data_IF_603365250474
#
_entry.id   IF_603365250474
#
_cell.length_a   1.000
_cell.length_b   1.000
_cell.length_c   1.000
_cell.angle_alpha   90.00
_cell.angle_beta   90.00
_cell.angle_gamma   90.00
#
_symmetry.space_group_name_H-M   'P 1'
#
loop_
_entity.id
_entity.type
_entity.pdbx_description
1 polymer ?
#
# COMPACT_ATOMS: atom_id res chain seq x y z
N UNK A 1 -23.60 6.07 -1.49
CA UNK A 1 -25.10 6.86 -2.15
C UNK A 1 -24.80 8.06 -1.43
N UNK A 2 -24.59 8.50 -0.43
CA UNK A 2 -25.02 9.72 0.11
C UNK A 2 -23.91 10.70 -0.76
N UNK A 3 -22.89 10.31 -0.95
CA UNK A 3 -21.72 10.99 -1.76
C UNK A 3 -21.76 11.00 -3.12
N UNK A 4 -22.03 10.43 -3.37
CA UNK A 4 -22.85 10.23 -4.94
C UNK A 4 -24.03 10.99 -4.96
N UNK A 5 -24.92 11.44 -3.91
CA UNK A 5 -26.01 12.08 -4.86
C UNK A 5 -25.78 14.12 -4.49
N UNK A 6 -25.01 14.14 -3.41
CA UNK A 6 -24.56 15.12 -3.32
C UNK A 6 -23.23 15.29 -4.49
N UNK A 7 -22.70 15.15 -4.80
CA UNK A 7 -21.91 15.04 -6.40
C UNK A 7 -22.73 14.86 -7.41
N UNK A 8 -23.81 14.44 -7.44
CA UNK A 8 -24.36 14.61 -8.92
C UNK A 8 -25.38 15.86 -9.16
N UNK A 9 -26.25 15.45 -7.87
CA UNK A 9 -27.40 16.71 -7.33
C UNK A 9 -27.33 17.58 -6.53
N UNK A 10 -25.71 18.10 -5.93
CA UNK A 10 -25.37 18.76 -4.97
C UNK A 10 -26.34 19.02 -3.65
N UNK A 11 -26.96 18.33 -3.50
CA UNK A 11 -27.72 18.01 -2.43
C UNK A 11 -27.67 16.47 -1.97
N UNK A 12 -27.89 16.38 -0.09
CA UNK A 12 -28.19 15.10 -0.08
C UNK A 12 -29.20 14.51 -0.14
N UNK A 13 -29.75 13.09 -0.08
CA UNK A 13 -30.89 12.18 -0.24
C UNK A 13 -31.44 12.58 0.87
N UNK A 14 -32.69 12.55 1.04
CA UNK A 14 -33.81 12.48 2.24
C UNK A 14 -33.65 10.51 2.55
N UNK A 15 -34.20 10.54 4.11
CA UNK A 15 -34.25 9.04 4.66
C UNK A 15 -35.28 7.95 3.74
N UNK A 16 -36.25 8.59 2.68
CA UNK A 16 -36.91 8.09 2.16
C UNK A 16 -36.07 7.36 1.10
N UNK A 17 -35.24 8.28 0.40
CA UNK A 17 -34.51 7.85 -0.91
C UNK A 17 -33.44 6.84 -0.64
N UNK A 18 -33.15 6.95 0.82
CA UNK A 18 -32.09 6.06 1.17
C UNK A 18 -32.61 4.62 1.71
N UNK A 19 -33.84 4.85 2.14
CA UNK A 19 -34.45 3.41 2.15
C UNK A 19 -34.69 2.60 1.26
N UNK A 20 -35.29 3.14 0.33
CA UNK A 20 -35.33 3.00 -1.14
C UNK A 20 -34.33 2.16 -1.85
N UNK A 21 -33.15 2.70 -1.91
CA UNK A 21 -31.77 2.89 -2.20
C UNK A 21 -30.50 1.04 -1.90
N UNK A 22 -31.44 0.84 -0.58
CA UNK A 22 -30.91 0.22 0.25
C UNK A 22 -31.66 -0.97 0.88
N UNK A 23 -33.21 -0.81 0.20
CA UNK A 23 -34.11 -2.12 0.97
C UNK A 23 -34.47 -1.70 2.17
N UNK A 24 -34.38 -0.58 2.89
CA UNK A 24 -35.39 -0.33 4.07
C UNK A 24 -36.47 -0.03 4.38
N UNK A 25 -37.54 -1.02 4.38
CA UNK A 25 -38.68 -0.46 4.50
C UNK A 25 -39.17 0.31 5.60
N UNK A 26 -38.39 0.81 6.75
CA UNK A 26 -38.65 1.19 7.72
C UNK A 26 -37.56 2.20 7.69
N UNK A 27 -38.56 3.82 7.98
CA UNK A 27 -37.44 5.04 7.95
C UNK A 27 -36.87 5.00 9.38
N UNK A 28 -37.52 4.27 10.28
CA UNK A 28 -36.77 4.12 11.82
C UNK A 28 -35.19 3.28 11.34
N UNK A 29 -36.03 2.14 10.74
CA UNK A 29 -34.50 1.23 10.41
C UNK A 29 -33.19 2.38 9.76
N UNK A 30 -33.40 3.07 8.48
CA UNK A 30 -32.43 4.06 8.38
C UNK A 30 -32.04 4.89 9.14
N UNK A 31 -33.12 5.57 10.38
CA UNK A 31 -32.05 6.30 11.36
C UNK A 31 -31.81 5.69 11.89
N UNK A 32 -32.03 4.26 12.59
CA UNK A 32 -30.43 3.39 13.04
C UNK A 32 -29.51 3.75 12.16
N UNK A 33 -29.44 3.64 11.20
CA UNK A 33 -28.00 3.28 10.13
C UNK A 33 -27.35 4.76 10.39
N UNK A 34 -28.00 5.81 10.00
CA UNK A 34 -27.53 7.19 10.36
C UNK A 34 -27.24 7.54 11.55
N UNK A 35 -27.63 6.99 13.05
CA UNK A 35 -27.11 7.35 14.08
C UNK A 35 -25.50 6.76 14.45
N UNK A 36 -26.02 5.53 13.69
CA UNK A 36 -24.56 4.81 14.02
C UNK A 36 -23.72 5.42 13.06
N UNK A 37 -23.60 6.49 11.93
CA UNK A 37 -22.60 6.93 11.12
C UNK A 37 -22.64 8.27 11.67
N UNK A 38 -23.31 9.23 12.26
CA UNK A 38 -23.00 9.96 13.28
C UNK A 38 -22.54 10.16 14.82
N UNK A 39 -22.57 8.63 15.36
CA UNK A 39 -21.85 8.40 16.32
C UNK A 39 -20.32 8.07 15.84
N UNK A 40 -20.21 7.72 14.66
CA UNK A 40 -19.18 7.23 14.17
C UNK A 40 -18.32 8.53 13.29
N UNK A 41 -18.80 9.41 13.56
CA UNK A 41 -18.47 11.00 12.66
C UNK A 41 -17.94 11.32 11.68
N UNK A 42 -18.77 10.26 11.06
CA UNK A 42 -18.88 9.96 9.21
C UNK A 42 -19.63 11.29 8.80
N UNK A 43 -20.64 11.65 9.67
CA UNK A 43 -22.13 12.62 8.54
C UNK A 43 -22.51 13.60 10.48
N UNK A 44 -23.11 14.99 9.79
CA UNK A 44 -23.79 15.51 10.88
C UNK A 44 -25.14 15.22 10.28
N UNK A 45 -26.55 15.54 11.55
CA UNK A 45 -27.30 15.62 10.87
C UNK A 45 -28.31 16.79 11.10
N UNK A 46 -28.83 17.42 10.58
CA UNK A 46 -29.49 18.36 10.50
C UNK A 46 -30.88 17.74 11.29
N UNK A 47 -31.77 17.66 11.94
CA UNK A 47 -32.82 16.84 12.32
C UNK A 47 -34.36 17.57 11.88
N UNK A 48 -33.94 19.13 11.70
CA UNK A 48 -34.90 19.62 11.27
C UNK A 48 -35.61 20.19 10.05
N UNK A 49 -34.20 19.88 9.27
CA UNK A 49 -34.55 19.60 7.47
C UNK A 49 -34.71 18.69 7.00
N UNK A 50 -35.48 17.66 6.09
CA UNK A 50 -35.39 16.98 5.32
C UNK A 50 -33.87 16.21 4.55
N UNK A 51 -33.43 17.46 4.13
CA UNK A 51 -31.93 17.07 3.37
C UNK A 51 -31.11 17.17 4.35
N UNK A 52 -31.28 17.42 5.40
CA UNK A 52 -29.79 18.23 6.58
C UNK A 52 -29.12 16.65 6.81
N UNK A 53 -28.39 16.33 6.07
CA UNK A 53 -27.25 15.06 6.55
C UNK A 53 -26.15 15.86 5.80
N UNK A 54 -24.93 16.34 6.22
CA UNK A 54 -24.25 16.51 5.74
C UNK A 54 -22.85 15.53 6.02
N UNK A 55 -22.16 14.99 5.28
CA UNK A 55 -21.15 14.57 5.30
C UNK A 55 -19.81 15.49 6.23
N UNK A 56 -19.43 14.70 6.75
CA UNK A 56 -17.93 15.68 7.44
C UNK A 56 -17.37 15.08 6.58
N UNK A 57 -16.79 15.61 6.29
CA UNK A 57 -15.08 15.53 5.59
C UNK A 57 -14.30 14.76 6.62
N UNK A 58 -14.80 13.79 6.13
CA UNK A 58 -13.39 12.74 6.85
C UNK A 58 -12.11 13.46 6.27
N UNK A 59 -11.49 14.21 7.69
CA UNK A 59 -10.38 14.78 7.51
C UNK A 59 -9.10 13.57 6.79
N UNK A 60 -8.94 13.00 5.43
CA UNK A 60 -8.52 11.52 5.36
C UNK A 60 -9.08 11.40 4.22
N UNK A 61 -10.54 11.55 3.69
CA UNK A 61 -10.90 11.27 2.34
C UNK A 61 -11.48 11.58 1.07
N UNK A 62 -10.54 12.53 0.86
CA UNK A 62 -10.74 12.76 -0.45
C UNK A 62 -9.63 14.27 -0.99
N UNK A 63 -8.65 13.43 -1.23
CA UNK A 63 -7.66 14.28 -2.16
C UNK A 63 -6.88 12.91 -2.35
N UNK A 64 -7.16 12.13 -3.40
CA UNK A 64 -6.19 10.97 -3.49
C UNK A 64 -5.16 11.78 -4.52
N UNK A 65 -5.56 12.83 -5.08
CA UNK A 65 -5.14 13.43 -6.31
C UNK A 65 -3.86 14.31 -6.21
N UNK A 66 -2.98 14.88 -4.98
CA UNK A 66 -2.52 15.85 -4.81
C UNK A 66 -1.51 15.77 -3.18
N UNK A 67 -1.63 14.74 -2.60
CA UNK A 67 -0.68 14.32 -1.28
C UNK A 67 0.36 13.65 -1.96
N UNK A 68 1.70 14.51 -1.77
CA UNK A 68 3.33 13.59 -1.62
C UNK A 68 2.96 12.27 -0.75
N UNK A 69 3.08 11.19 -1.74
CA UNK A 69 3.16 10.03 -0.38
C UNK A 69 4.29 10.12 0.80
N UNK A 70 3.48 10.10 1.87
CA UNK A 70 4.52 10.04 3.17
C UNK A 70 4.89 8.40 3.22
N UNK A 71 5.57 8.33 3.10
CA UNK A 71 6.42 7.45 3.19
C UNK A 71 6.06 6.78 4.40
N UNK A 72 4.98 5.62 5.05
CA UNK A 72 5.15 4.82 6.39
C UNK A 72 4.08 6.13 7.27
N UNK A 73 3.56 6.70 6.64
CA UNK A 73 2.28 7.43 7.91
C UNK A 73 1.15 6.43 8.43
N UNK A 74 0.57 6.37 9.17
CA UNK A 74 -0.81 5.77 9.57
C UNK A 74 -1.61 6.32 9.21
N UNK A 75 -2.85 6.19 8.63
CA UNK A 75 -3.86 6.69 8.16
C UNK A 75 -4.71 7.19 9.77
N UNK A 76 -4.61 8.23 10.01
CA UNK A 76 -5.86 8.25 11.30
C UNK A 76 -7.09 7.94 11.52
N UNK A 77 -7.66 6.89 12.23
CA UNK A 77 -8.59 6.02 12.62
C UNK A 77 -8.32 4.89 12.22
N UNK A 78 -7.98 4.27 11.58
CA UNK A 78 -7.39 2.80 11.40
C UNK A 78 -5.80 2.34 10.77
N UNK A 79 -5.78 1.09 11.04
CA UNK A 79 -4.68 0.66 11.23
C UNK A 79 -4.34 0.76 9.56
N UNK A 80 -4.61 1.43 8.78
CA UNK A 80 -4.14 1.19 7.42
C UNK A 80 -2.73 2.07 7.16
N UNK A 81 -1.27 1.50 6.72
CA UNK A 81 -0.27 1.94 6.14
C UNK A 81 -0.53 2.33 4.60
N UNK A 82 -0.11 3.47 4.34
CA UNK A 82 0.15 3.66 2.86
C UNK A 82 1.91 3.08 2.41
N UNK A 83 1.80 2.37 1.32
CA UNK A 83 3.13 1.62 0.95
C UNK A 83 3.40 2.24 -0.30
N UNK A 84 4.42 3.42 -0.58
CA UNK A 84 4.54 3.14 -2.06
C UNK A 84 4.90 2.55 -3.10
N UNK A 85 4.25 2.29 -4.17
CA UNK A 85 4.69 1.30 -5.23
C UNK A 85 5.75 1.90 -5.97
N UNK A 86 7.23 1.77 -6.28
CA UNK A 86 8.49 2.14 -7.12
C UNK A 86 8.19 1.30 -8.49
N UNK A 87 8.30 2.12 -9.32
CA UNK A 87 8.15 1.80 -10.77
C UNK A 87 9.79 1.41 -10.91
N UNK A 88 10.84 2.30 -11.41
CA UNK A 88 12.24 2.03 -11.33
C UNK A 88 12.80 2.36 -10.15
N UNK A 89 13.71 1.78 -9.14
CA UNK A 89 15.01 1.96 -8.73
C UNK A 89 16.62 2.09 -9.23
N UNK A 90 17.07 3.39 -9.64
CA UNK A 90 18.26 3.78 -9.50
C UNK A 90 19.31 3.77 -8.78
N UNK A 91 20.70 3.00 -9.08
CA UNK A 91 21.49 3.68 -8.27
C UNK A 91 21.84 5.02 -8.14
N UNK A 92 22.14 5.41 -6.72
CA UNK A 92 22.66 6.90 -6.95
C UNK A 92 21.53 8.13 -6.24
N UNK A 93 20.56 7.58 -6.72
CA UNK A 93 19.00 8.40 -5.76
C UNK A 93 18.83 7.84 -4.24
N UNK A 94 18.11 8.85 -3.64
CA UNK A 94 16.92 7.77 -2.42
C UNK A 94 16.24 6.99 -3.17
N UNK A 95 15.82 5.93 -2.47
CA UNK A 95 14.97 4.93 -3.17
C UNK A 95 13.68 4.93 -2.88
N UNK A 96 13.34 6.09 -2.15
CA UNK A 96 11.75 7.02 -1.43
C UNK A 96 11.94 8.08 -2.29
N UNK A 97 12.38 8.14 -3.21
CA UNK A 97 12.31 9.42 -3.73
C UNK A 97 11.13 9.85 -4.66
N UNK A 98 10.30 11.07 -4.68
CA UNK A 98 8.79 11.05 -5.24
C UNK A 98 9.17 10.53 -6.30
N UNK A 99 10.07 10.91 -7.38
CA UNK A 99 10.34 10.84 -8.83
C UNK A 99 9.81 9.21 -9.30
N UNK A 100 10.35 8.12 -8.40
CA UNK A 100 10.06 6.82 -8.15
C UNK A 100 8.65 6.04 -8.18
N UNK A 101 7.88 7.24 -7.64
CA UNK A 101 6.41 6.39 -6.98
C UNK A 101 5.49 6.28 -8.13
N UNK A 102 4.99 5.50 -8.39
CA UNK A 102 4.02 5.17 -9.75
C UNK A 102 2.72 4.81 -9.08
N UNK A 103 2.71 4.26 -7.69
CA UNK A 103 0.64 4.38 -6.90
C UNK A 103 1.24 3.82 -5.49
N UNK A 104 0.25 3.60 -4.97
CA UNK A 104 0.42 4.02 -3.20
C UNK A 104 -0.54 2.80 -3.13
N UNK A 105 0.11 1.33 -2.12
CA UNK A 105 -0.61 0.32 -1.93
C UNK A 105 -1.24 0.85 0.01
N UNK A 106 -2.74 0.46 0.12
CA UNK A 106 -3.31 0.60 1.39
C UNK A 106 -3.19 -0.71 1.71
N UNK A 107 -2.46 -1.00 3.26
CA UNK A 107 -2.27 -2.61 3.72
C UNK A 107 -2.82 -2.22 4.87
N UNK A 108 -3.50 -3.27 5.35
CA UNK A 108 -3.78 -2.58 6.88
C UNK A 108 -2.42 -3.16 8.03
N UNK A 109 -2.15 -1.88 8.69
CA UNK A 109 -0.79 -2.33 9.37
C UNK A 109 -0.28 -3.80 10.86
N UNK A 110 -1.81 -4.67 10.19
CA UNK A 110 -1.23 -5.93 11.28
C UNK A 110 -0.51 -6.54 10.49
N UNK A 111 -0.36 -6.69 9.09
CA UNK A 111 0.22 -7.50 7.88
C UNK A 111 1.94 -6.71 8.11
N UNK A 112 1.99 -5.79 8.66
CA UNK A 112 3.61 -5.24 8.02
C UNK A 112 3.75 -4.88 9.85
N UNK A 113 5.48 -4.69 10.03
CA UNK A 113 6.08 -4.23 11.35
C UNK A 113 6.19 -2.71 11.18
N UNK A 114 6.28 -1.92 12.58
CA UNK A 114 6.65 -0.43 12.15
C UNK A 114 7.98 -0.19 11.72
N UNK A 115 8.07 0.61 10.95
CA UNK A 115 9.39 1.26 10.03
C UNK A 115 8.96 1.57 8.65
N UNK A 116 10.15 2.03 7.70
CA UNK A 116 9.46 2.44 6.34
C UNK A 116 9.30 1.39 5.45
N UNK A 117 8.39 1.42 4.74
CA UNK A 117 7.90 0.48 3.71
C UNK A 117 8.39 0.95 2.64
N UNK A 118 8.29 0.13 1.06
CA UNK A 118 7.69 0.32 0.05
C UNK A 118 7.64 -1.11 -0.80
N UNK A 119 6.64 -0.71 -1.88
CA UNK A 119 6.95 -2.32 -3.15
C UNK A 119 7.08 -1.95 -4.36
N UNK A 120 7.27 -3.24 -4.48
CA UNK A 120 7.79 -3.26 -5.99
C UNK A 120 7.50 -4.41 -6.70
N UNK A 121 7.07 -4.53 -8.27
CA UNK A 121 6.31 -4.89 -8.87
C UNK A 121 7.68 -6.06 -9.34
N UNK A 122 7.70 -7.33 -9.45
CA UNK A 122 8.61 -8.15 -9.49
C UNK A 122 8.34 -8.70 -11.22
N UNK A 123 9.65 -9.08 -11.90
CA UNK A 123 9.53 -9.33 -12.90
C UNK A 123 10.08 -10.42 -13.44
N UNK A 124 9.89 -11.45 -13.77
CA UNK A 124 10.65 -12.81 -14.04
C UNK A 124 10.50 -13.63 -13.26
N UNK A 125 10.86 -14.87 -13.63
CA UNK A 125 10.42 -16.05 -12.27
C UNK A 125 11.60 -16.23 -11.44
N UNK A 126 12.94 -15.77 -11.18
CA UNK A 126 13.96 -16.09 -10.51
C UNK A 126 13.23 -16.65 -8.98
N UNK A 127 12.68 -16.13 -8.24
CA UNK A 127 12.31 -16.66 -7.09
C UNK A 127 10.83 -17.49 -6.89
N UNK A 128 10.61 -18.47 -8.43
CA UNK A 128 9.06 -18.83 -7.88
C UNK A 128 9.24 -20.04 -7.26
N UNK A 129 9.93 -20.49 -6.83
CA UNK A 129 10.29 -22.01 -5.66
C UNK A 129 10.35 -21.10 -4.38
N UNK A 130 10.39 -20.14 -4.52
CA UNK A 130 10.11 -19.36 -2.77
C UNK A 130 8.43 -18.34 -3.05
N UNK A 131 8.08 -18.98 -3.74
CA UNK A 131 6.23 -18.21 -4.20
C UNK A 131 5.91 -17.29 -4.81
N UNK A 132 7.21 -16.69 -5.19
CA UNK A 132 6.93 -14.87 -5.68
C UNK A 132 6.95 -15.30 -7.16
N UNK A 133 6.28 -15.14 -7.92
CA UNK A 133 5.90 -14.71 -9.14
C UNK A 133 5.55 -13.73 -9.86
N UNK A 134 6.31 -13.77 -11.39
CA UNK A 134 6.00 -13.18 -12.62
C UNK A 134 4.55 -11.75 -12.03
N UNK A 135 5.21 -10.55 -12.37
CA UNK A 135 3.68 -9.51 -11.58
C UNK A 135 3.21 -9.63 -10.40
N UNK A 136 4.19 -10.28 -9.37
CA UNK A 136 3.96 -9.84 -8.14
C UNK A 136 4.15 -8.87 -7.48
N UNK A 137 3.57 -8.62 -6.33
CA UNK A 137 3.84 -6.65 -6.01
C UNK A 137 4.62 -7.35 -4.12
N UNK A 138 6.02 -7.23 -4.37
CA UNK A 138 6.32 -7.69 -3.20
C UNK A 138 6.80 -6.07 -1.97
N UNK A 139 6.35 -5.99 -0.85
CA UNK A 139 6.49 -5.24 0.41
C UNK A 139 7.57 -5.60 0.98
N UNK A 140 8.48 -4.84 0.88
CA UNK A 140 9.88 -4.57 1.58
C UNK A 140 9.80 -3.41 2.79
N UNK A 141 10.07 -4.06 3.92
CA UNK A 141 11.05 -2.99 4.74
C UNK A 141 12.30 -2.38 4.07
N UNK A 142 12.28 -1.55 4.82
CA UNK A 142 13.67 -0.59 4.13
C UNK A 142 14.48 -1.09 5.46
N UNK A 143 15.52 -1.81 5.45
CA UNK A 143 16.26 -2.13 6.26
C UNK A 143 17.97 -2.67 5.82
N UNK A 144 18.42 -1.75 5.87
CA UNK A 144 19.96 -2.18 5.71
C UNK A 144 20.56 -3.19 5.99
N UNK A 145 19.92 -3.94 7.32
CA UNK A 145 20.67 -5.46 7.96
C UNK A 145 19.54 -6.33 8.12
N UNK A 146 19.65 -6.73 6.33
CA UNK A 146 19.00 -8.12 5.69
C UNK A 146 20.10 -9.20 6.56
N UNK A 147 19.77 -10.21 6.63
CA UNK A 147 20.38 -11.46 7.84
C UNK A 147 20.65 -12.41 6.42
N UNK A 148 21.67 -13.06 6.56
CA UNK A 148 21.61 -13.72 5.64
C UNK A 148 20.55 -15.28 5.85
N UNK A 149 19.98 -15.81 3.99
CA UNK A 149 18.82 -16.72 4.20
C UNK A 149 17.42 -16.07 4.28
N UNK A 150 17.43 -14.44 4.43
CA UNK A 150 16.30 -13.70 3.98
C UNK A 150 16.43 -13.54 2.52
N UNK A 151 14.74 -13.05 2.16
CA UNK A 151 14.77 -12.41 1.14
C UNK A 151 15.30 -10.72 0.86
N UNK A 152 15.97 -10.32 0.03
CA UNK A 152 16.29 -8.81 0.10
C UNK A 152 15.70 -8.71 -1.44
N UNK A 153 15.52 -7.14 -1.99
CA UNK A 153 15.59 -6.42 -2.80
C UNK A 153 17.10 -5.72 -2.92
N UNK A 154 17.93 -6.24 -3.55
CA UNK A 154 19.08 -5.52 -3.86
C UNK A 154 18.81 -5.19 -5.43
N UNK A 155 19.89 -3.55 -4.98
CA UNK A 155 19.78 -2.59 -6.05
C UNK A 155 21.78 -2.58 -6.97
N UNK A 156 21.75 -3.04 -7.87
CA UNK A 156 23.20 -3.45 -8.74
C UNK A 156 22.64 -2.57 -9.85
N UNK A 157 23.68 -1.18 -9.68
CA UNK A 157 23.67 -0.51 -11.29
C UNK A 157 22.36 0.05 -10.93
N UNK A 158 21.38 0.40 -11.98
CA UNK A 158 20.25 0.57 -12.30
C UNK A 158 19.00 -0.05 -12.66
N UNK A 159 19.44 -1.24 -12.01
CA UNK A 159 18.21 -2.37 -11.93
C UNK A 159 18.00 -3.41 -10.07
N UNK A 160 16.60 -3.53 -9.51
CA UNK A 160 16.68 -3.70 -8.36
C UNK A 160 16.09 -5.02 -8.51
N UNK A 161 16.76 -6.06 -7.81
CA UNK A 161 16.59 -7.87 -8.28
C UNK A 161 16.45 -8.35 -6.61
N UNK A 162 15.22 -9.04 -6.68
CA UNK A 162 14.65 -10.05 -5.93
C UNK A 162 15.70 -11.36 -5.86
N UNK A 163 16.26 -11.46 -4.65
CA UNK A 163 16.96 -13.03 -4.72
C UNK A 163 17.14 -12.86 -2.66
N UNK A 164 17.65 -14.40 -2.63
CA UNK A 164 17.57 -14.76 -1.27
C UNK A 164 19.37 -14.05 -0.75
N UNK A 165 19.07 -13.37 -0.35
CA UNK A 165 20.34 -13.05 0.65
C UNK A 165 21.79 -13.81 1.69
N UNK A 166 22.31 -13.31 0.98
CA UNK A 166 23.88 -14.39 2.16
C UNK A 166 25.01 -13.37 2.37
N UNK A 167 25.51 -12.63 3.08
CA UNK A 167 26.64 -11.98 3.73
C UNK A 167 27.72 -13.49 4.03
N UNK A 168 28.49 -13.15 2.98
CA UNK A 168 30.30 -14.39 3.43
C UNK A 168 31.02 -13.40 2.98
N UNK A 169 31.80 -13.50 4.21
CA UNK A 169 33.03 -12.22 4.42
C UNK A 169 33.44 -11.16 4.04
N UNK A 170 33.80 -11.34 2.77
CA UNK A 170 33.85 -9.60 1.89
C UNK A 170 33.00 -10.09 1.03
N UNK A 171 32.09 -10.75 0.54
CA UNK A 171 31.49 -10.87 -0.82
C UNK A 171 29.82 -10.85 0.06
N UNK A 172 28.65 -10.38 -0.93
CA UNK A 172 27.11 -10.82 -1.50
C UNK A 172 27.08 -12.16 -1.97
N UNK A 173 26.17 -12.65 -1.82
CA UNK A 173 25.97 -13.88 -2.62
C UNK A 173 24.22 -14.21 -2.49
N UNK A 174 23.47 -13.41 -3.77
CA UNK A 174 22.50 -13.48 -4.06
C UNK A 174 22.19 -14.45 -4.94
N UNK A 175 20.94 -15.89 -4.22
CA UNK A 175 20.70 -17.27 -4.72
C UNK A 175 18.89 -16.46 -5.44
N UNK A 176 19.20 -17.22 -6.41
CA UNK A 176 17.57 -17.40 -7.09
C UNK A 176 17.25 -18.34 -6.42
N UNK A 177 15.80 -18.37 -6.09
CA UNK A 177 14.75 -19.52 -5.55
C UNK A 177 14.07 -20.30 -7.17
N UNK A 178 15.09 -20.55 -8.28
CA UNK A 178 14.41 -21.01 -9.42
C UNK A 178 16.27 -21.98 -10.05
N UNK A 179 15.99 -23.10 -10.53
CA UNK A 179 17.48 -23.44 -11.03
C UNK A 179 17.77 -23.19 -11.67
N UNK A 180 17.00 -22.48 -12.92
CA UNK A 180 17.33 -22.02 -14.58
C UNK A 180 18.18 -20.57 -14.39
N UNK A 181 18.71 -20.52 -13.00
CA UNK A 181 18.87 -18.88 -12.98
C UNK A 181 20.30 -19.69 -11.89
N UNK A 182 21.60 -18.65 -12.49
CA UNK A 182 22.93 -18.65 -11.21
C UNK A 182 22.61 -17.77 -10.61
N UNK A 183 23.04 -17.81 -9.29
CA UNK A 183 24.00 -17.05 -8.25
C UNK A 183 24.48 -15.36 -8.76
N UNK A 184 24.19 -14.41 -8.49
CA UNK A 184 24.68 -13.62 -8.28
C UNK A 184 25.60 -13.18 -7.57
N UNK A 185 27.05 -12.77 -7.64
CA UNK A 185 27.81 -12.29 -6.39
C UNK A 185 28.32 -11.36 -6.62
N UNK A 186 28.10 -10.36 -5.46
CA UNK A 186 28.57 -8.80 -5.32
C UNK A 186 29.48 -8.68 -4.45
N UNK A 187 30.37 -7.43 -4.66
CA UNK A 187 31.28 -6.99 -3.49
C UNK A 187 30.14 -5.84 -2.81
N UNK A 188 30.22 -5.71 -1.02
CA UNK A 188 28.97 -4.85 -0.74
C UNK A 188 30.04 -3.83 -0.53
N UNK A 189 30.92 -3.15 -1.24
CA UNK A 189 32.28 -2.13 -1.11
C UNK A 189 31.79 -1.36 -2.50
N UNK A 190 31.17 -2.28 -3.68
CA UNK A 190 31.01 -2.15 -4.63
C UNK A 190 29.68 -0.63 -4.65
N UNK A 191 30.32 0.75 -5.37
CA UNK A 191 29.02 1.88 -4.94
C UNK A 191 27.79 1.51 -5.86
N UNK A 192 27.66 0.75 -7.17
CA UNK A 192 26.63 -0.07 -7.92
C UNK A 192 25.80 -0.90 -6.81
N UNK A 193 26.28 -1.20 -5.94
CA UNK A 193 25.36 -2.47 -5.27
C UNK A 193 24.93 -1.39 -3.44
N UNK A 194 23.65 -1.66 -3.55
CA UNK A 194 22.56 -1.56 -2.52
C UNK A 194 22.01 -2.31 -2.43
N UNK A 195 21.93 -2.95 -0.92
CA UNK A 195 20.44 -3.63 -0.51
C UNK A 195 19.61 -2.60 0.45
N UNK A 196 18.64 -2.74 -0.65
CA UNK A 196 17.27 -1.97 -0.44
C UNK A 196 16.33 -1.81 0.51
N UNK A 197 15.93 -3.50 1.08
CA UNK A 197 15.32 -4.14 2.59
C UNK A 197 15.30 -5.30 1.93
N UNK A 198 14.79 -5.95 3.07
CA UNK A 198 14.38 -7.12 3.34
C UNK A 198 12.66 -7.32 2.68
N UNK A 199 12.46 -8.16 1.66
CA UNK A 199 10.81 -8.69 1.37
C UNK A 199 9.93 -9.36 2.73
N UNK A 200 9.44 -8.57 3.08
CA UNK A 200 8.42 -9.14 4.11
C UNK A 200 7.14 -9.44 3.65
N UNK A 201 6.74 -9.30 2.47
CA UNK A 201 5.08 -9.52 1.90
C UNK A 201 5.16 -9.83 0.67
N UNK A 202 4.37 -10.71 -0.12
CA UNK A 202 4.07 -10.59 -1.04
C UNK A 202 2.18 -9.92 -1.45
N UNK A 203 2.34 -9.60 -2.12
CA UNK A 203 0.60 -9.33 -3.16
C UNK A 203 0.31 -9.94 -4.15
N UNK A 204 -0.30 -10.82 -4.43
CA UNK A 204 -1.19 -11.02 -6.16
C UNK A 204 -2.68 -11.16 -6.06
N UNK A 205 -2.68 -10.69 -7.58
CA UNK A 205 -3.55 -10.35 -7.47
C UNK A 205 -4.26 -11.54 -8.90
N UNK A 206 -5.18 -12.69 -8.21
CA UNK A 206 -5.78 -13.42 -9.04
C UNK A 206 -6.51 -12.60 -10.37
N UNK A 207 -6.64 -13.10 -11.55
CA UNK A 207 -7.43 -12.90 -12.23
C UNK A 207 -8.65 -13.91 -12.54
#
# INVERSE_FOLDING_TARGET
>A
MIAGSVRERGYPPTIREIGEAFGIASTNGVRYYLDRLERAGKIRRDRWTSRGIELKAIEGGAKLASRPARVGEVIEGGRAIEIPLLGRVAAGAPILAEEHIEDVLIVDGAFVRPGKHFALRVRGDSMKNAGILDGDVVIVHHDTQVKSGEIAVVVIGEEATVKRYFLRRDKILLFPENEDYEPIEVLPTDPEVRVAGKVVGVFRRLA
#
